data_IF_136910721648
#
_entry.id   IF_136910721648
#
_cell.length_a   1.000
_cell.length_b   1.000
_cell.length_c   1.000
_cell.angle_alpha   90.00
_cell.angle_beta   90.00
_cell.angle_gamma   90.00
#
_symmetry.space_group_name_H-M   'P 1'
#
loop_
_entity.id
_entity.type
_entity.pdbx_description
1 polymer ?
#
# COMPACT_ATOMS: atom_id res chain seq x y z
N UNK A 1 24.24 0.45 10.58
CA UNK A 1 24.44 -0.10 11.99
C UNK A 1 23.44 -0.04 13.03
N UNK A 2 23.01 -1.26 13.72
CA UNK A 2 22.23 -0.61 14.98
C UNK A 2 22.92 -2.10 15.72
N UNK A 3 23.20 -1.44 17.40
CA UNK A 3 23.18 -2.53 18.13
C UNK A 3 22.38 -3.79 18.36
N UNK A 4 22.67 -4.78 18.44
CA UNK A 4 22.09 -5.95 18.64
C UNK A 4 20.93 -5.53 19.61
N UNK A 5 21.05 -5.36 20.84
CA UNK A 5 20.17 -4.59 21.48
C UNK A 5 19.05 -4.01 21.23
N UNK A 6 19.22 -2.82 20.84
CA UNK A 6 18.29 -1.70 20.29
C UNK A 6 17.38 -2.62 19.22
N UNK A 7 17.95 -3.24 18.18
CA UNK A 7 17.30 -4.59 17.10
C UNK A 7 16.33 -5.25 17.98
N UNK A 8 16.81 -5.75 19.27
CA UNK A 8 15.86 -6.53 19.35
C UNK A 8 14.49 -5.57 20.60
N UNK A 9 14.87 -4.69 21.06
CA UNK A 9 13.84 -3.52 21.56
C UNK A 9 12.65 -2.76 20.84
N UNK A 10 13.53 -3.18 19.49
CA UNK A 10 12.37 -2.17 18.82
C UNK A 10 11.98 -2.54 17.29
N UNK A 11 12.08 -4.18 17.16
CA UNK A 11 11.76 -4.84 16.29
C UNK A 11 10.92 -6.10 16.76
N UNK A 12 9.73 -6.38 16.51
CA UNK A 12 8.63 -7.13 17.24
C UNK A 12 9.17 -8.62 16.56
N UNK A 13 10.19 -8.79 16.11
CA UNK A 13 11.46 -10.26 15.72
C UNK A 13 10.75 -11.10 16.79
N UNK A 14 10.45 -12.37 16.24
CA UNK A 14 10.19 -13.32 17.06
C UNK A 14 11.29 -13.95 17.64
N UNK A 15 11.48 -14.28 18.31
CA UNK A 15 12.84 -14.82 19.52
C UNK A 15 13.52 -16.19 18.83
N UNK A 16 12.84 -16.81 18.20
CA UNK A 16 13.20 -17.72 17.12
C UNK A 16 13.98 -16.93 15.91
N UNK A 17 13.50 -16.11 15.45
CA UNK A 17 14.36 -15.84 14.35
C UNK A 17 15.86 -14.68 14.93
N UNK A 18 15.82 -14.25 16.04
CA UNK A 18 16.78 -13.58 16.09
C UNK A 18 17.94 -15.18 17.29
N UNK A 19 17.46 -15.99 17.79
CA UNK A 19 18.15 -16.96 17.99
C UNK A 19 19.10 -17.57 16.76
N UNK A 20 17.95 -17.92 15.93
CA UNK A 20 19.01 -17.86 14.70
C UNK A 20 20.13 -17.15 14.06
N UNK A 21 19.37 -15.67 14.32
CA UNK A 21 20.90 -15.07 13.85
C UNK A 21 22.01 -15.02 14.57
N UNK A 22 22.03 -14.99 15.71
CA UNK A 22 23.01 -15.29 16.82
C UNK A 22 23.80 -16.59 16.41
N UNK A 23 23.01 -17.90 16.49
CA UNK A 23 23.89 -19.33 15.74
C UNK A 23 24.40 -19.28 14.28
N UNK A 24 23.76 -18.58 13.68
CA UNK A 24 24.48 -18.69 12.12
C UNK A 24 25.27 -17.45 11.60
N UNK A 25 25.12 -16.18 12.45
CA UNK A 25 25.34 -15.20 12.38
C UNK A 25 24.77 -14.52 10.78
N UNK A 26 23.58 -15.25 10.52
CA UNK A 26 22.31 -14.68 9.64
C UNK A 26 21.37 -14.93 9.88
N UNK A 27 20.28 -14.15 9.66
CA UNK A 27 18.91 -14.61 9.13
C UNK A 27 18.13 -13.88 8.33
N UNK A 28 16.84 -14.31 7.94
CA UNK A 28 15.98 -13.75 7.04
C UNK A 28 15.10 -14.07 7.80
N UNK A 29 14.16 -12.84 7.89
CA UNK A 29 12.37 -12.90 8.12
C UNK A 29 11.81 -11.37 8.25
N UNK A 30 10.82 -11.88 8.39
CA UNK A 30 9.38 -10.45 8.08
C UNK A 30 9.48 -10.03 9.21
N UNK A 31 9.60 -8.22 9.67
CA UNK A 31 8.77 -7.20 10.29
C UNK A 31 7.59 -6.49 10.19
N UNK A 32 6.64 -6.43 10.75
CA UNK A 32 5.91 -5.65 10.64
C UNK A 32 6.57 -4.00 10.65
N UNK A 33 6.46 -2.88 9.99
CA UNK A 33 6.52 -1.59 10.00
C UNK A 33 5.62 -0.72 9.97
N UNK A 34 5.72 -0.48 11.48
CA UNK A 34 4.61 0.38 11.93
C UNK A 34 4.87 1.66 11.24
N UNK A 35 5.78 2.45 10.57
CA UNK A 35 5.97 3.81 10.08
C UNK A 35 5.51 3.72 8.99
N UNK A 36 5.60 2.91 7.91
CA UNK A 36 4.90 2.46 6.62
C UNK A 36 4.05 1.62 7.04
N UNK A 37 3.45 1.04 7.98
CA UNK A 37 2.04 -0.10 7.45
C UNK A 37 2.29 -0.80 7.15
N UNK A 38 3.35 -1.66 6.45
CA UNK A 38 3.75 -2.56 5.94
C UNK A 38 4.73 -3.49 6.30
N UNK A 39 4.50 -5.23 5.92
CA UNK A 39 5.46 -6.07 6.37
C UNK A 39 6.38 -5.82 5.45
N UNK A 40 7.61 -5.84 6.13
CA UNK A 40 9.17 -5.81 5.41
C UNK A 40 9.67 -7.18 5.94
N UNK A 41 10.40 -7.68 4.71
CA UNK A 41 11.23 -8.65 4.51
C UNK A 41 12.88 -8.03 4.74
N UNK A 42 13.65 -8.52 5.95
CA UNK A 42 15.17 -8.21 5.71
C UNK A 42 15.99 -9.26 6.21
N UNK A 43 17.24 -9.46 5.51
CA UNK A 43 18.21 -9.90 5.82
C UNK A 43 19.46 -9.06 7.04
N UNK A 44 19.28 -9.93 8.02
CA UNK A 44 20.33 -9.88 9.06
C UNK A 44 22.10 -9.98 9.17
N UNK A 45 22.59 -9.94 9.70
CA UNK A 45 23.92 -9.97 9.36
C UNK A 45 24.46 -9.44 10.81
N UNK A 46 24.81 -11.05 11.37
CA UNK A 46 25.90 -10.06 12.47
C UNK A 46 27.23 -9.69 12.53
N UNK A 47 27.90 -9.00 12.53
CA UNK A 47 29.62 -8.41 12.28
C UNK A 47 30.36 -9.50 13.19
N UNK A 48 30.09 -10.10 14.05
CA UNK A 48 31.27 -11.13 14.37
C UNK A 48 29.94 -12.56 14.98
N UNK A 49 30.90 -13.94 14.55
CA UNK A 49 30.25 -15.12 14.40
C UNK A 49 29.88 -15.56 16.01
N UNK A 50 30.83 -15.00 17.02
CA UNK A 50 31.16 -15.25 18.30
C UNK A 50 31.27 -13.69 19.18
N UNK A 51 30.23 -13.43 19.42
CA UNK A 51 30.41 -12.69 20.80
C UNK A 51 31.15 -12.64 21.97
N UNK A 52 32.38 -11.94 21.72
CA UNK A 52 33.23 -11.98 23.18
C UNK A 52 32.78 -10.61 24.16
N UNK A 53 32.64 -10.83 24.91
CA UNK A 53 32.44 -9.95 26.37
C UNK A 53 32.91 -8.51 26.07
N UNK A 54 33.88 -8.24 25.03
CA UNK A 54 34.18 -6.71 25.34
C UNK A 54 33.93 -6.20 23.49
N UNK A 55 33.40 -7.12 22.73
CA UNK A 55 32.53 -6.27 21.17
C UNK A 55 31.47 -6.14 21.04
N UNK A 56 31.69 -4.71 20.72
CA UNK A 56 29.98 -4.17 20.15
C UNK A 56 29.52 -4.74 19.35
N UNK A 57 28.83 -6.11 19.27
CA UNK A 57 28.61 -6.40 17.96
C UNK A 57 27.00 -6.04 17.37
N UNK A 58 27.32 -5.57 15.90
CA UNK A 58 26.35 -4.64 15.18
C UNK A 58 25.83 -5.91 14.32
N UNK A 59 24.26 -5.43 14.14
CA UNK A 59 23.34 -5.92 13.01
C UNK A 59 23.11 -5.47 12.05
N UNK A 60 23.74 -5.59 10.73
CA UNK A 60 23.46 -5.09 9.58
C UNK A 60 21.92 -5.78 9.00
N UNK A 61 21.05 -4.46 8.79
CA UNK A 61 19.88 -5.20 7.89
C UNK A 61 19.83 -4.55 6.49
N UNK A 62 19.73 -5.59 5.81
CA UNK A 62 19.24 -5.37 3.99
C UNK A 62 17.97 -5.87 4.15
N UNK A 63 17.08 -4.43 3.05
CA UNK A 63 16.26 -4.80 2.37
C UNK A 63 16.22 -6.37 1.58
N UNK A 64 15.51 -7.21 1.69
CA UNK A 64 15.65 -8.65 0.77
C UNK A 64 14.40 -7.83 0.05
N UNK A 65 14.00 -7.42 -1.49
CA UNK A 65 13.38 -7.30 -2.08
C UNK A 65 12.52 -8.62 -2.74
N UNK A 66 11.40 -9.25 -2.82
CA UNK A 66 10.88 -10.38 -2.93
C UNK A 66 11.10 -10.09 -4.71
N UNK A 67 11.48 -11.07 -5.30
CA UNK A 67 11.70 -11.19 -6.51
C UNK A 67 10.20 -11.39 -7.17
N UNK A 68 10.48 -10.99 -8.32
CA UNK A 68 8.75 -10.78 -9.31
C UNK A 68 8.37 -11.92 -9.35
N UNK A 69 9.24 -13.01 -9.38
CA UNK A 69 9.07 -14.52 -9.62
C UNK A 69 8.50 -15.15 -8.23
N UNK A 70 9.26 -15.03 -6.94
CA UNK A 70 8.61 -15.29 -5.88
C UNK A 70 6.55 -15.03 -5.35
N UNK A 71 6.79 -13.54 -6.02
CA UNK A 71 5.42 -13.19 -5.58
C UNK A 71 4.67 -13.46 -6.62
N UNK A 72 4.82 -13.67 -7.78
CA UNK A 72 3.67 -14.45 -8.95
C UNK A 72 3.89 -15.84 -8.56
N UNK A 73 4.45 -16.68 -8.00
CA UNK A 73 4.55 -17.83 -6.89
C UNK A 73 3.67 -17.74 -5.77
N UNK A 74 3.42 -16.69 -4.98
CA UNK A 74 2.60 -16.79 -4.17
C UNK A 74 1.17 -16.12 -4.14
N UNK A 75 1.14 -16.18 -5.29
CA UNK A 75 -0.56 -15.33 -5.77
C UNK A 75 -1.03 -16.45 -6.21
N UNK A 76 -2.34 -16.65 -5.46
CA UNK A 76 -3.70 -17.25 -5.76
C UNK A 76 -4.00 -17.04 -6.95
N UNK A 77 -4.35 -18.88 -7.61
CA UNK A 77 -5.10 -18.37 -8.96
C UNK A 77 -6.07 -17.66 -9.21
N UNK A 78 -7.26 -17.44 -8.33
CA UNK A 78 -8.08 -16.74 -8.56
C UNK A 78 -7.55 -14.95 -8.19
N UNK A 79 -7.18 -14.47 -9.09
CA UNK A 79 -6.89 -13.37 -8.91
C UNK A 79 -7.73 -11.98 -8.67
N UNK A 80 -9.27 -12.23 -7.92
CA UNK A 80 -9.37 -11.05 -7.45
C UNK A 80 -8.82 -9.70 -6.54
N UNK A 81 -8.66 -8.25 -7.12
CA UNK A 81 -8.17 -6.99 -6.77
C UNK A 81 -9.64 -7.24 -5.77
N UNK A 82 -9.28 -6.87 -4.11
CA UNK A 82 -10.07 -6.19 -3.20
C UNK A 82 -9.57 -4.87 -2.69
N UNK A 83 -10.43 -4.02 -3.14
CA UNK A 83 -9.96 -2.61 -2.76
C UNK A 83 -11.05 -1.77 -1.41
N UNK A 84 -10.08 -1.94 -0.32
CA UNK A 84 -10.97 -1.03 0.72
C UNK A 84 -10.50 0.06 0.74
N UNK A 85 -11.95 1.04 1.35
CA UNK A 85 -11.45 2.47 1.21
C UNK A 85 -12.37 3.33 2.74
N UNK A 86 -13.03 2.16 3.57
CA UNK A 86 -13.65 2.60 4.39
C UNK A 86 -12.27 2.61 5.79
N UNK A 87 -11.93 3.65 5.99
CA UNK A 87 -10.68 3.92 6.81
C UNK A 87 -9.38 4.52 6.05
N UNK A 88 -8.61 3.78 6.24
CA UNK A 88 -7.45 3.29 5.35
C UNK A 88 -7.46 2.73 4.30
N UNK A 89 -6.50 3.68 3.32
CA UNK A 89 -6.76 2.59 1.59
C UNK A 89 -5.83 1.58 2.00
N UNK A 90 -6.49 0.27 1.13
CA UNK A 90 -5.54 -0.89 1.22
C UNK A 90 -6.13 -1.43 -0.23
N UNK A 91 -5.15 -2.39 -0.56
CA UNK A 91 -5.45 -2.98 -1.96
C UNK A 91 -5.28 -4.40 -1.63
N UNK A 92 -5.45 -5.43 -2.08
CA UNK A 92 -5.17 -6.92 -1.98
C UNK A 92 -5.50 -7.79 -3.36
N UNK A 93 -4.51 -8.57 -3.33
CA UNK A 93 -4.69 -9.70 -4.80
C UNK A 93 -4.74 -11.16 -3.71
N UNK A 94 -6.30 -11.03 -4.10
CA UNK A 94 -7.08 -12.94 -2.92
C UNK A 94 -6.47 -12.25 -1.44
N UNK A 95 -5.63 -12.95 -0.52
CA UNK A 95 -5.69 -12.49 0.69
C UNK A 95 -4.21 -11.59 0.90
N UNK A 96 -3.59 -11.33 -0.08
CA UNK A 96 -1.95 -10.92 0.10
C UNK A 96 -2.73 -9.41 -0.53
N UNK A 97 -1.99 -8.45 0.71
CA UNK A 97 -1.89 -7.21 0.60
C UNK A 97 -0.72 -6.71 -0.46
N UNK A 98 -1.13 -5.77 -1.58
CA UNK A 98 -0.27 -5.01 -2.41
C UNK A 98 0.66 -4.01 -0.97
N UNK A 99 1.92 -4.26 -1.33
CA UNK A 99 3.27 -3.57 -0.88
C UNK A 99 3.54 -2.34 -1.55
N UNK A 100 3.32 -1.33 -1.20
CA UNK A 100 3.66 -0.09 -2.21
C UNK A 100 4.65 0.03 -1.97
N UNK A 101 5.88 0.25 -2.60
CA UNK A 101 7.22 0.94 -2.61
C UNK A 101 7.11 2.74 -2.37
N UNK A 102 5.59 3.37 -3.27
CA UNK A 102 5.69 4.60 -2.93
C UNK A 102 4.61 4.99 -2.69
N UNK A 103 4.87 6.02 -1.62
CA UNK A 103 3.07 6.48 -1.33
C UNK A 103 2.31 6.91 -1.84
N UNK A 104 3.05 8.23 -2.72
CA UNK A 104 2.37 9.04 -3.75
C UNK A 104 1.98 8.06 -5.08
N UNK A 105 2.50 7.04 -5.15
CA UNK A 105 1.68 5.83 -6.53
C UNK A 105 0.19 5.21 -5.62
N UNK A 106 0.38 4.54 -4.13
CA UNK A 106 -0.55 4.16 -3.29
C UNK A 106 -1.97 5.03 -3.63
N UNK A 107 -1.42 6.44 -3.38
CA UNK A 107 -2.13 7.54 -3.00
C UNK A 107 -2.91 7.83 -4.80
N UNK A 108 -2.40 7.60 -6.21
CA UNK A 108 -2.53 7.99 -7.38
C UNK A 108 -3.83 6.67 -7.63
N UNK A 109 -3.67 5.55 -6.82
CA UNK A 109 -4.59 4.62 -7.40
C UNK A 109 -6.02 5.00 -6.31
N UNK A 110 -5.51 5.22 -4.95
CA UNK A 110 -6.67 5.81 -4.39
C UNK A 110 -7.51 6.80 -4.92
N UNK A 111 -7.09 7.95 -5.35
CA UNK A 111 -7.49 9.13 -6.55
C UNK A 111 -8.25 8.14 -7.85
N UNK A 112 -7.94 7.47 -8.28
CA UNK A 112 -8.61 6.46 -9.68
C UNK A 112 -10.07 5.64 -9.00
N UNK A 113 -9.67 5.50 -8.01
CA UNK A 113 -11.04 4.29 -6.99
C UNK A 113 -11.97 5.81 -6.82
N UNK A 114 -11.11 6.30 -6.19
CA UNK A 114 -12.58 7.82 -5.70
C UNK A 114 -13.04 8.18 -6.94
N UNK A 115 -12.61 8.39 -8.18
CA UNK A 115 -13.10 8.82 -9.62
C UNK A 115 -14.04 8.07 -10.01
N UNK A 116 -14.49 6.35 -9.57
CA UNK A 116 -15.29 5.63 -9.71
C UNK A 116 -15.27 5.60 -11.35
N UNK A 117 -14.32 5.07 -12.05
CA UNK A 117 -14.23 4.58 -13.66
C UNK A 117 -13.93 6.08 -14.15
N UNK A 118 -14.43 7.34 -13.86
CA UNK A 118 -14.13 8.58 -14.50
C UNK A 118 -12.21 8.62 -14.66
N UNK A 119 -12.06 9.36 -15.85
CA UNK A 119 -10.78 9.45 -16.11
C UNK A 119 -9.94 11.09 -16.01
N UNK A 120 -9.06 10.29 -15.15
CA UNK A 120 -8.53 11.77 -14.56
C UNK A 120 -7.33 11.83 -15.43
N UNK A 121 -7.14 13.35 -15.66
CA UNK A 121 -5.81 13.48 -16.12
C UNK A 121 -4.61 13.74 -15.35
N UNK A 122 -3.30 14.45 -16.14
CA UNK A 122 -2.06 14.69 -15.66
C UNK A 122 -2.22 15.72 -14.47
N UNK A 123 -2.70 16.72 -14.61
CA UNK A 123 -3.26 17.85 -14.30
C UNK A 123 -3.61 17.89 -12.81
N UNK A 124 -5.04 17.12 -13.12
CA UNK A 124 -6.20 16.87 -12.08
C UNK A 124 -5.29 16.08 -10.94
N UNK A 125 -4.69 14.57 -11.32
CA UNK A 125 -4.02 14.23 -10.56
C UNK A 125 -2.86 15.04 -9.88
N UNK A 126 -1.74 15.53 -10.85
CA UNK A 126 -1.10 16.71 -9.48
C UNK A 126 -1.54 17.55 -8.27
N UNK A 127 -2.70 18.45 -9.15
CA UNK A 127 -3.67 18.89 -7.94
C UNK A 127 -3.94 18.04 -6.41
N UNK A 128 -4.01 16.85 -6.57
CA UNK A 128 -4.80 16.28 -5.73
C UNK A 128 -3.55 15.83 -4.60
N UNK A 129 -2.70 15.27 -5.63
CA UNK A 129 -0.87 14.59 -5.00
C UNK A 129 -0.18 15.50 -4.22
N UNK A 130 0.01 17.28 -4.86
CA UNK A 130 0.25 17.93 -4.29
C UNK A 130 -0.44 19.24 -4.81
N UNK A 131 -1.30 19.26 -3.62
CA UNK A 131 -2.05 20.43 -3.57
C UNK A 131 -1.65 22.04 -3.56
N UNK A 132 -0.03 22.37 -3.24
CA UNK A 132 0.03 23.70 -3.35
C UNK A 132 1.13 23.87 -4.22
N UNK A 133 0.94 23.29 -5.39
CA UNK A 133 1.93 22.66 -6.53
C UNK A 133 1.07 22.87 -7.81
N UNK A 134 1.36 23.82 -8.15
CA UNK A 134 0.75 24.16 -10.01
C UNK A 134 0.87 22.80 -10.96
N UNK A 135 0.75 22.56 -11.74
CA UNK A 135 1.05 22.03 -13.07
C UNK A 135 1.98 22.49 -13.81
N UNK A 136 3.32 21.98 -14.02
CA UNK A 136 4.24 22.47 -14.52
C UNK A 136 4.69 21.36 -15.19
N UNK A 137 5.97 21.69 -15.75
CA UNK A 137 6.96 20.78 -16.73
C UNK A 137 7.79 20.08 -15.46
N UNK A 138 8.18 20.25 -14.03
CA UNK A 138 8.92 19.44 -13.48
C UNK A 138 7.58 18.48 -12.09
N UNK A 139 6.47 19.18 -12.35
CA UNK A 139 5.46 18.42 -11.29
C UNK A 139 4.97 17.64 -12.36
N UNK A 140 4.64 17.66 -13.70
CA UNK A 140 4.52 16.92 -14.53
C UNK A 140 5.29 15.72 -15.02
N UNK A 141 6.58 15.90 -14.58
CA UNK A 141 8.12 14.96 -14.87
C UNK A 141 8.15 14.20 -13.36
N UNK A 142 6.82 14.35 -12.33
CA UNK A 142 7.29 13.61 -10.79
C UNK A 142 6.08 13.01 -11.43
N UNK A 143 4.77 13.44 -11.36
CA UNK A 143 3.60 12.57 -11.72
C UNK A 143 4.16 11.26 -12.88
N UNK A 144 4.69 11.60 -13.69
CA UNK A 144 5.17 10.59 -14.80
C UNK A 144 5.94 9.51 -14.10
N UNK A 145 6.49 9.93 -12.82
CA UNK A 145 7.75 8.94 -12.29
C UNK A 145 6.68 8.05 -11.35
N UNK A 146 5.82 8.50 -10.74
CA UNK A 146 4.85 8.32 -9.50
C UNK A 146 3.78 7.07 -10.22
N UNK A 147 3.27 7.66 -11.79
CA UNK A 147 2.33 6.85 -12.62
C UNK A 147 3.25 5.52 -13.30
N UNK A 148 4.56 5.70 -13.56
CA UNK A 148 5.43 4.65 -13.56
C UNK A 148 5.19 3.38 -12.63
N UNK A 149 5.92 4.12 -11.25
CA UNK A 149 5.63 3.58 -10.17
C UNK A 149 4.56 2.63 -9.90
N UNK A 150 3.55 3.24 -9.92
CA UNK A 150 1.75 2.25 -10.28
C UNK A 150 1.97 1.19 -11.03
N UNK A 151 2.56 1.65 -12.31
CA UNK A 151 2.24 0.44 -13.38
C UNK A 151 3.33 -0.09 -13.05
N UNK A 152 4.62 -0.35 -12.81
CA UNK A 152 5.35 -1.15 -12.12
C UNK A 152 5.01 -1.83 -10.76
N UNK A 153 4.38 -1.94 -9.94
CA UNK A 153 3.58 -2.38 -8.86
C UNK A 153 2.45 -2.99 -9.32
N UNK A 154 1.64 -2.63 -10.04
CA UNK A 154 0.68 -3.51 -10.68
C UNK A 154 0.91 -4.90 -11.08
N UNK A 155 2.19 -4.50 -12.06
CA UNK A 155 2.77 -5.72 -12.79
C UNK A 155 3.35 -6.27 -12.24
N UNK A 156 3.92 -6.31 -11.03
CA UNK A 156 4.54 -7.45 -10.12
C UNK A 156 4.01 -8.09 -9.21
N UNK A 157 2.22 -7.55 -9.29
CA UNK A 157 1.31 -7.97 -8.46
C UNK A 157 0.06 -8.95 -9.77
N UNK A 158 0.03 -8.65 -11.60
CA UNK A 158 0.22 -9.26 -12.41
C UNK A 158 -1.43 -8.81 -12.95
N UNK A 159 -1.64 -7.24 -12.22
CA UNK A 159 -2.84 -6.78 -12.31
C UNK A 159 -3.09 -5.41 -12.91
N UNK A 160 -2.15 -5.45 -13.65
CA UNK A 160 -2.24 -4.00 -14.63
C UNK A 160 -3.57 -3.54 -15.29
N UNK A 161 -4.18 -4.76 -15.67
CA UNK A 161 -5.89 -4.78 -16.44
C UNK A 161 -6.64 -3.41 -15.42
N UNK A 162 -6.51 -3.57 -14.01
CA UNK A 162 -7.67 -3.01 -13.20
C UNK A 162 -7.32 -1.29 -13.74
N UNK A 163 -6.33 -0.64 -14.58
CA UNK A 163 -5.46 0.53 -14.43
C UNK A 163 -5.74 0.46 -16.06
N UNK A 164 -6.94 1.64 -16.65
CA UNK A 164 -6.74 2.02 -18.25
C UNK A 164 -5.76 3.07 -18.56
N UNK A 165 -5.46 3.48 -19.57
CA UNK A 165 -4.42 4.58 -19.61
C UNK A 165 -4.53 5.17 -20.65
N UNK A 166 -5.22 6.11 -21.53
CA UNK A 166 -5.95 6.68 -23.00
C UNK A 166 -5.39 7.94 -23.04
N UNK A 167 -4.29 8.56 -23.77
CA UNK A 167 -4.23 9.67 -24.10
C UNK A 167 -3.83 10.72 -22.64
N UNK A 168 -2.72 9.84 -22.67
CA UNK A 168 -2.10 10.76 -20.50
C UNK A 168 -2.97 10.74 -19.71
N UNK A 169 -4.52 10.43 -19.59
CA UNK A 169 -5.77 10.08 -18.56
C UNK A 169 -5.35 8.53 -17.94
N UNK A 170 -5.99 8.45 -17.19
CA UNK A 170 -6.23 7.08 -16.37
C UNK A 170 -7.45 7.26 -15.78
N UNK A 171 -7.68 5.91 -15.24
CA UNK A 171 -9.35 5.38 -14.41
C UNK A 171 -8.74 3.88 -14.22
N UNK A 172 -9.35 3.52 -13.21
CA UNK A 172 -9.68 2.54 -12.46
C UNK A 172 -10.65 1.70 -13.37
N UNK A 173 -10.94 0.71 -13.83
CA UNK A 173 -11.66 -0.58 -14.26
C UNK A 173 -12.60 -0.65 -13.24
N UNK A 174 -13.64 -0.82 -13.27
CA UNK A 174 -14.58 -0.63 -12.26
C UNK A 174 -14.66 -2.26 -12.03
N UNK A 175 -15.28 -2.88 -13.16
CA UNK A 175 -15.54 -4.78 -13.70
C UNK A 175 -14.52 -5.44 -13.10
N UNK A 176 -13.09 -5.08 -12.80
CA UNK A 176 -11.93 -5.66 -12.51
C UNK A 176 -11.29 -6.24 -10.87
N UNK A 177 -12.05 -5.05 -10.11
CA UNK A 177 -12.11 -5.04 -8.52
C UNK A 177 -13.61 -5.35 -8.15
N UNK A 178 -13.24 -5.49 -6.74
CA UNK A 178 -14.20 -5.86 -5.39
C UNK A 178 -13.71 -4.22 -4.61
N UNK A 179 -14.80 -3.75 -4.69
CA UNK A 179 -14.32 -2.46 -3.74
C UNK A 179 -15.37 -2.01 -2.64
N UNK A 180 -15.33 -2.12 -1.41
CA UNK A 180 -15.95 -1.54 -0.65
C UNK A 180 -16.85 -0.46 -0.77
N UNK A 181 -16.35 1.11 -1.30
CA UNK A 181 -17.54 2.04 -1.76
C UNK A 181 -18.45 1.84 -2.66
N UNK A 182 -18.04 0.67 -3.70
CA UNK A 182 -19.05 0.64 -4.78
C UNK A 182 -20.13 0.03 -4.63
N UNK A 183 -20.00 -1.41 -3.45
CA UNK A 183 -20.68 -1.84 -2.64
C UNK A 183 -21.95 -1.24 -2.60
N UNK A 184 -21.34 -0.45 -1.87
CA UNK A 184 -21.93 0.43 -0.65
C UNK A 184 -22.71 0.88 -1.62
N UNK A 185 -22.16 1.76 -2.43
CA UNK A 185 -22.78 3.03 -3.26
C UNK A 185 -24.06 1.91 -4.18
N UNK A 186 -24.18 1.13 -4.62
CA UNK A 186 -24.82 -0.04 -5.09
C UNK A 186 -25.73 -0.89 -4.00
N UNK A 187 -25.51 -0.15 -3.12
CA UNK A 187 -27.32 -0.69 -1.97
C UNK A 187 -27.00 -1.95 -1.62
N UNK A 188 -26.01 -2.79 -1.68
CA UNK A 188 -25.32 -3.97 -0.73
C UNK A 188 -25.89 -3.88 0.85
N UNK A 189 -26.50 -4.65 1.19
CA UNK A 189 -26.77 -4.10 2.71
C UNK A 189 -25.60 -4.35 3.73
N UNK A 190 -24.93 -5.28 3.65
CA UNK A 190 -23.63 -6.05 4.05
C UNK A 190 -22.36 -4.61 4.09
N UNK A 191 -22.59 -3.93 3.12
CA UNK A 191 -21.44 -3.17 3.23
C UNK A 191 -21.96 -2.07 3.87
N UNK A 192 -23.09 -1.76 3.68
CA UNK A 192 -23.95 -0.48 4.92
C UNK A 192 -23.32 -0.64 5.87
N UNK A 193 -22.91 -1.98 6.74
CA UNK A 193 -22.43 -2.28 7.97
C UNK A 193 -21.06 -1.97 8.23
N UNK A 194 -20.20 -1.98 7.25
CA UNK A 194 -18.87 -1.59 7.04
C UNK A 194 -18.49 -0.21 7.13
N UNK A 195 -19.23 0.76 6.70
CA UNK A 195 -19.07 2.22 6.98
C UNK A 195 -19.12 2.86 8.39
N UNK A 196 -18.10 3.00 8.58
CA UNK A 196 -18.19 3.61 10.29
C UNK A 196 -17.98 4.71 10.04
N UNK A 197 -18.39 5.91 9.10
CA UNK A 197 -18.09 6.87 8.85
C UNK A 197 -16.81 7.89 8.77
N UNK A 198 -15.95 6.84 7.99
CA UNK A 198 -14.36 7.40 7.97
C UNK A 198 -14.09 6.47 6.75
N UNK A 199 -13.60 7.35 5.89
CA UNK A 199 -13.40 7.28 4.17
C UNK A 199 -12.03 7.33 3.90
N UNK A 200 -10.78 6.87 3.52
CA UNK A 200 -9.23 7.46 2.54
C UNK A 200 -8.92 8.38 3.71
N UNK A 201 -9.06 8.10 5.50
CA UNK A 201 -8.32 8.61 6.46
C UNK A 201 -7.01 9.30 6.31
N UNK A 202 -6.36 9.17 4.94
CA UNK A 202 -4.95 9.37 4.85
C UNK A 202 -4.80 10.27 3.48
N UNK A 203 -6.09 10.61 3.07
CA UNK A 203 -5.88 11.76 1.84
C UNK A 203 -6.99 12.79 2.77
N UNK A 204 -6.63 13.98 2.50
CA UNK A 204 -7.15 14.95 2.39
C UNK A 204 -9.01 15.61 1.62
N UNK A 205 -8.44 15.12 0.31
CA UNK A 205 -9.51 15.55 -0.90
C UNK A 205 -10.06 14.09 -0.53
N UNK A 206 -10.08 12.94 -0.16
CA UNK A 206 -10.57 11.81 0.45
C UNK A 206 -12.18 13.03 1.20
N UNK A 207 -12.26 13.86 1.43
CA UNK A 207 -13.48 14.66 2.13
C UNK A 207 -14.41 14.59 2.11
N UNK A 208 -14.30 15.48 0.68
CA UNK A 208 -15.57 15.46 -0.35
C UNK A 208 -16.23 14.34 -0.49
N UNK A 209 -15.94 13.42 -0.55
CA UNK A 209 -16.37 12.02 -0.82
C UNK A 209 -16.95 11.71 0.40
N UNK A 210 -16.20 11.60 1.60
CA UNK A 210 -16.96 11.49 2.48
C UNK A 210 -18.07 12.04 2.89
N UNK A 211 -18.06 13.12 2.97
CA UNK A 211 -19.37 14.22 3.29
C UNK A 211 -20.56 14.02 2.23
N UNK A 212 -19.96 13.28 0.83
CA UNK A 212 -21.13 12.45 0.23
C UNK A 212 -21.93 11.54 0.94
N UNK A 213 -21.13 10.72 1.58
CA UNK A 213 -21.36 9.44 1.86
C UNK A 213 -22.39 9.30 3.61
N UNK A 214 -21.71 10.15 3.99
CA UNK A 214 -22.53 10.84 5.55
C UNK A 214 -23.83 11.36 5.32
N UNK A 215 -23.58 12.14 4.37
CA UNK A 215 -25.78 12.78 3.52
C UNK A 215 -26.02 11.66 3.35
N UNK A 216 -25.74 10.86 2.73
CA UNK A 216 -26.45 9.57 1.95
C UNK A 216 -27.39 9.02 3.24
N UNK A 217 -26.45 8.53 4.24
CA UNK A 217 -27.29 7.87 5.22
C UNK A 217 -28.05 8.79 5.77
N UNK A 218 -28.27 10.26 5.87
CA UNK A 218 -28.86 10.99 6.64
C UNK A 218 -30.12 10.69 5.83
N UNK A 219 -30.19 10.56 4.37
CA UNK A 219 -31.45 10.37 3.82
C UNK A 219 -32.40 8.80 4.00
N UNK A 220 -31.57 8.15 3.87
CA UNK A 220 -32.17 6.46 4.79
C UNK A 220 -32.44 6.28 5.70
N UNK A 221 -32.80 7.61 6.76
CA UNK A 221 -32.64 7.27 7.97
C UNK A 221 -34.20 8.23 8.45
N UNK A 222 -34.62 8.67 7.43
CA UNK A 222 -35.48 9.39 7.47
C UNK A 222 -37.26 9.19 6.58
N UNK A 223 -37.00 7.98 5.70
CA UNK A 223 -37.58 6.91 5.20
C UNK A 223 -38.25 5.85 6.10
#
# INVERSE_FOLDING_TARGET
>A
FTPVENFVAYSEVAYENFAELLRTGEAEFSYFDYQTETERRIKAICSEKEPNANSSNYVMLYPVERSSEEIKQTLPENRTVSIRTFGYFDVFVGDTPIAFRNKKSKELLALLVDRKGGYVTSEEAISFLWEDEPANTLTLSRYRKVALRLKSTLEEYGITDIVESVDGKRRIVMDKIECDLYDYLSGKEEYAQLFKGSYLTNYSWGETTLGELLNGEKRVSYE
#
